data_IF_239495375595
#
_entry.id   IF_239495375595
#
_cell.length_a   1.000
_cell.length_b   1.000
_cell.length_c   1.000
_cell.angle_alpha   90.00
_cell.angle_beta   90.00
_cell.angle_gamma   90.00
#
_symmetry.space_group_name_H-M   'P 1'
#
loop_
_entity.id
_entity.type
_entity.pdbx_description
1 polymer ?
#
# COMPACT_ATOMS: atom_id res chain seq x y z
N UNK A 1 -2.98 -29.00 -15.48
CA UNK A 1 -3.95 -27.73 -16.53
C UNK A 1 -2.92 -27.13 -17.59
N UNK A 2 -3.43 -27.11 -18.74
CA UNK A 2 -2.73 -26.83 -19.67
C UNK A 2 -2.65 -25.04 -19.83
N UNK A 3 -1.60 -25.00 -20.49
CA UNK A 3 -0.83 -23.50 -20.57
C UNK A 3 -2.13 -22.43 -20.71
N UNK A 4 -3.13 -22.58 -21.75
CA UNK A 4 -4.35 -21.43 -21.71
C UNK A 4 -4.51 -21.36 -20.35
N UNK A 5 -4.96 -22.29 -19.73
CA UNK A 5 -5.59 -22.52 -18.33
C UNK A 5 -4.82 -21.51 -17.30
N UNK A 6 -3.64 -21.85 -17.21
CA UNK A 6 -2.67 -21.34 -16.16
C UNK A 6 -2.30 -19.70 -16.67
N UNK A 7 -2.60 -19.26 -18.10
CA UNK A 7 -2.16 -17.88 -18.50
C UNK A 7 -3.45 -17.24 -17.92
N UNK A 8 -4.79 -18.01 -17.99
CA UNK A 8 -6.10 -17.13 -17.56
C UNK A 8 -5.77 -16.77 -16.20
N UNK A 9 -5.76 -18.23 -15.18
CA UNK A 9 -5.69 -17.75 -14.00
C UNK A 9 -4.49 -16.92 -13.61
N UNK A 10 -3.43 -16.62 -14.10
CA UNK A 10 -2.07 -15.65 -13.34
C UNK A 10 -3.20 -14.01 -14.11
N UNK A 11 -3.63 -14.18 -15.53
CA UNK A 11 -3.93 -12.58 -15.97
C UNK A 11 -5.29 -12.50 -14.94
N UNK A 12 -6.05 -13.33 -14.61
CA UNK A 12 -7.46 -12.92 -13.74
C UNK A 12 -7.11 -12.60 -12.42
N UNK A 13 -5.76 -13.45 -11.57
CA UNK A 13 -5.57 -12.78 -10.57
C UNK A 13 -4.61 -11.40 -10.37
N UNK A 14 -3.86 -11.13 -11.40
CA UNK A 14 -3.43 -9.95 -12.18
C UNK A 14 -4.29 -8.45 -11.84
N UNK A 15 -5.48 -9.33 -12.81
CA UNK A 15 -6.74 -7.97 -12.93
C UNK A 15 -7.64 -7.45 -11.74
N UNK A 16 -7.57 -9.03 -10.94
CA UNK A 16 -8.36 -8.91 -9.59
C UNK A 16 -7.49 -8.17 -8.53
N UNK A 17 -6.65 -7.93 -8.88
CA UNK A 17 -5.91 -7.52 -7.61
C UNK A 17 -6.25 -5.41 -7.85
N UNK A 18 -6.48 -5.16 -6.14
CA UNK A 18 -7.10 -3.78 -6.06
C UNK A 18 -6.41 -3.41 -4.82
N UNK A 19 -6.53 -2.24 -4.65
CA UNK A 19 -6.71 -1.39 -3.42
C UNK A 19 -7.91 -0.87 -3.36
N UNK A 20 -7.66 -1.84 -1.91
CA UNK A 20 -9.12 -2.07 -1.21
C UNK A 20 -8.68 -1.36 0.48
N UNK A 21 -10.13 -0.34 0.69
CA UNK A 21 -10.21 0.62 1.35
C UNK A 21 -10.99 0.22 2.41
N UNK A 22 -11.88 -0.91 2.76
CA UNK A 22 -12.22 -1.28 3.82
C UNK A 22 -12.07 -2.82 4.03
N UNK A 23 -11.69 -3.18 5.34
CA UNK A 23 -11.89 -4.61 5.35
C UNK A 23 -12.52 -5.21 6.41
N UNK A 24 -12.96 -6.57 6.66
CA UNK A 24 -13.78 -7.49 7.31
C UNK A 24 -12.34 -7.52 8.70
N UNK A 25 -13.35 -7.40 10.39
CA UNK A 25 -12.19 -7.56 10.88
C UNK A 25 -11.83 -9.23 11.58
N UNK A 26 -12.01 -10.04 10.19
CA UNK A 26 -11.22 -11.11 10.52
C UNK A 26 -10.48 -11.42 10.31
N UNK A 27 -9.30 -12.27 11.30
CA UNK A 27 -7.89 -12.53 11.91
C UNK A 27 -7.17 -13.08 10.37
N UNK A 28 -6.03 -12.67 10.18
CA UNK A 28 -5.49 -13.27 9.38
C UNK A 28 -4.18 -14.58 10.03
N UNK A 29 -4.21 -15.43 9.87
CA UNK A 29 -3.54 -16.55 10.50
C UNK A 29 -1.50 -15.97 10.22
N UNK A 30 -1.13 -16.33 11.18
CA UNK A 30 0.29 -16.11 11.12
C UNK A 30 1.34 -16.89 10.10
N UNK A 31 0.71 -18.01 10.20
CA UNK A 31 1.23 -19.42 9.40
C UNK A 31 1.19 -18.39 7.67
N UNK A 32 -0.10 -18.51 7.50
CA UNK A 32 -0.88 -17.97 6.05
C UNK A 32 0.21 -16.96 5.38
N UNK A 33 0.30 -15.62 6.74
CA UNK A 33 1.06 -14.35 6.63
C UNK A 33 2.50 -14.78 6.04
N UNK A 34 3.14 -15.79 6.59
CA UNK A 34 4.57 -16.52 6.30
C UNK A 34 4.72 -17.21 5.02
N UNK A 35 3.25 -17.96 4.87
CA UNK A 35 2.89 -18.48 3.54
C UNK A 35 2.97 -17.64 1.94
N UNK A 36 2.41 -16.67 2.43
CA UNK A 36 2.72 -15.32 1.05
C UNK A 36 3.18 -14.69 1.16
N UNK A 37 4.43 -14.62 2.18
CA UNK A 37 5.98 -13.71 2.52
C UNK A 37 7.02 -14.76 1.73
N UNK A 38 6.88 -15.98 2.15
CA UNK A 38 7.69 -17.28 1.54
C UNK A 38 7.94 -17.00 -0.37
N UNK A 39 6.36 -17.06 -0.48
CA UNK A 39 5.86 -16.70 -2.15
C UNK A 39 6.23 -15.96 -2.57
N UNK A 40 6.23 -14.45 -1.97
CA UNK A 40 6.76 -13.25 -2.58
C UNK A 40 8.28 -13.27 -2.47
N UNK A 41 9.40 -13.20 -1.66
CA UNK A 41 10.51 -13.66 -1.62
C UNK A 41 11.20 -14.24 -3.09
N UNK A 42 9.96 -15.08 -3.82
CA UNK A 42 10.59 -14.98 -5.15
C UNK A 42 10.55 -14.22 -5.71
N UNK A 43 10.43 -12.68 -6.33
CA UNK A 43 10.54 -11.46 -6.75
C UNK A 43 12.33 -11.63 -6.75
N UNK A 44 12.42 -11.54 -8.35
CA UNK A 44 13.83 -10.76 -7.95
C UNK A 44 14.10 -9.62 -7.67
N UNK A 45 15.79 -9.58 -7.46
CA UNK A 45 16.38 -8.16 -6.94
C UNK A 45 17.97 -8.64 -7.23
N UNK A 46 18.68 -7.71 -7.57
CA UNK A 46 20.11 -7.38 -8.26
C UNK A 46 20.83 -8.36 -7.43
N UNK A 47 22.05 -9.23 -8.32
CA UNK A 47 22.54 -10.04 -7.79
C UNK A 47 21.71 -10.81 -6.42
N UNK A 48 20.52 -11.01 -6.51
CA UNK A 48 19.92 -11.87 -5.61
C UNK A 48 20.24 -10.65 -3.99
N UNK A 49 19.86 -10.02 -3.97
CA UNK A 49 20.36 -9.34 -2.77
C UNK A 49 18.97 -9.45 -1.54
N UNK A 50 18.22 -9.48 -1.79
CA UNK A 50 16.83 -9.12 -1.06
C UNK A 50 16.87 -8.42 -0.49
N UNK A 51 16.64 -7.21 -0.48
CA UNK A 51 16.64 -5.96 0.75
C UNK A 51 15.55 -5.77 1.46
N UNK A 52 14.28 -6.42 1.18
CA UNK A 52 13.44 -6.36 1.95
C UNK A 52 13.66 -7.30 2.99
N UNK A 53 12.44 -5.98 4.21
CA UNK A 53 12.65 -6.20 5.41
C UNK A 53 10.68 -6.25 5.85
N UNK A 54 10.52 -7.09 6.49
CA UNK A 54 8.83 -6.46 6.78
C UNK A 54 8.48 -6.98 8.35
N UNK A 55 7.78 -5.26 8.41
CA UNK A 55 7.24 -6.23 9.99
C UNK A 55 5.46 -6.14 9.88
N UNK A 56 5.05 -7.12 10.84
CA UNK A 56 3.77 -7.24 11.12
C UNK A 56 3.22 -6.54 11.97
N UNK A 57 2.33 -5.87 12.14
CA UNK A 57 1.17 -5.12 13.36
C UNK A 57 0.05 -5.45 13.28
N UNK A 58 -0.29 -6.02 14.52
CA UNK A 58 -2.03 -6.93 14.87
C UNK A 58 -2.11 -6.39 15.85
N UNK A 59 -3.74 -6.21 16.19
CA UNK A 59 -4.09 -6.12 17.75
C UNK A 59 -3.80 -4.94 18.48
N UNK A 60 -3.49 -4.98 19.70
CA UNK A 60 -2.95 -3.71 20.49
C UNK A 60 -2.34 -2.49 19.70
N UNK A 61 -0.81 -3.53 19.38
CA UNK A 61 0.25 -2.96 19.24
C UNK A 61 -0.13 -1.98 17.54
N UNK A 62 -0.92 -2.13 17.03
CA UNK A 62 -1.60 -2.00 15.70
C UNK A 62 -2.31 -0.60 16.08
N UNK A 63 -3.38 -0.78 16.91
CA UNK A 63 -4.36 0.16 17.59
C UNK A 63 -3.60 1.20 18.38
N UNK A 64 -2.78 0.76 19.41
CA UNK A 64 -1.44 1.92 18.98
C UNK A 64 -0.59 2.90 18.81
N UNK A 65 -0.49 2.70 17.57
CA UNK A 65 0.14 3.40 16.44
C UNK A 65 -0.91 3.68 15.68
N UNK A 66 -1.66 3.30 15.56
CA UNK A 66 -3.15 3.88 14.60
C UNK A 66 -3.51 5.66 15.45
N UNK A 67 -3.86 5.18 16.70
CA UNK A 67 -4.11 6.47 17.74
C UNK A 67 -3.17 7.63 17.79
N UNK A 68 -1.82 6.81 18.07
CA UNK A 68 -0.60 7.75 18.20
C UNK A 68 -0.63 8.69 16.78
N UNK A 69 -0.85 7.99 15.49
CA UNK A 69 -0.89 8.79 13.91
C UNK A 69 -1.80 9.62 14.54
N UNK A 70 -3.01 9.20 14.31
CA UNK A 70 -4.60 9.97 14.21
C UNK A 70 -4.37 11.02 14.93
N UNK A 71 -4.16 10.89 16.38
CA UNK A 71 -3.85 11.82 16.90
C UNK A 71 -3.14 12.73 16.83
N UNK A 72 -2.03 12.82 16.02
CA UNK A 72 -1.10 13.86 15.25
C UNK A 72 -1.10 14.10 14.02
N UNK A 73 -1.71 13.31 13.24
CA UNK A 73 -3.11 13.47 11.97
C UNK A 73 -4.02 14.70 11.91
N UNK A 74 -4.52 14.96 13.65
CA UNK A 74 -6.06 15.56 13.68
C UNK A 74 -5.27 16.90 14.21
N UNK A 75 -4.40 16.94 14.89
CA UNK A 75 -3.20 18.36 15.24
C UNK A 75 -2.52 18.93 14.22
N UNK A 76 -2.95 20.26 13.53
CA UNK A 76 -1.90 20.87 12.74
C UNK A 76 -0.82 20.92 13.44
N UNK A 77 -0.60 21.51 14.49
CA UNK A 77 0.89 21.96 14.91
C UNK A 77 1.35 20.52 14.89
N UNK A 78 0.83 19.34 15.25
CA UNK A 78 2.11 18.25 15.50
C UNK A 78 2.22 17.48 14.18
N UNK A 79 1.35 17.87 13.28
CA UNK A 79 1.53 17.44 11.88
C UNK A 79 2.28 17.95 11.20
N UNK A 80 2.48 19.51 11.60
CA UNK A 80 4.07 20.66 11.21
C UNK A 80 4.86 20.08 11.08
N UNK A 81 5.01 19.25 11.99
CA UNK A 81 6.19 18.63 12.58
C UNK A 81 6.66 17.36 11.70
N UNK A 82 5.50 16.89 11.09
CA UNK A 82 5.99 15.31 10.35
C UNK A 82 6.57 15.22 9.02
N UNK A 83 7.69 14.90 8.12
CA UNK A 83 8.19 15.02 7.26
C UNK A 83 8.36 13.52 6.62
N UNK A 84 8.37 13.96 5.54
CA UNK A 84 8.60 12.69 4.50
C UNK A 84 9.94 12.05 4.76
N UNK A 85 10.59 11.24 4.85
CA UNK A 85 11.86 10.38 4.73
C UNK A 85 12.62 10.86 3.47
N UNK A 86 11.84 10.44 2.59
CA UNK A 86 12.19 10.27 1.00
C UNK A 86 11.07 11.10 0.17
N UNK A 87 11.42 11.49 -0.95
CA UNK A 87 10.22 11.83 -1.83
C UNK A 87 9.44 11.16 -2.49
N UNK A 88 8.24 10.92 -2.07
CA UNK A 88 7.47 9.47 -2.67
C UNK A 88 6.62 10.06 -4.08
N UNK A 89 6.40 11.65 -4.08
CA UNK A 89 5.82 12.42 -5.21
C UNK A 89 6.80 13.37 -5.53
N UNK A 90 6.59 13.41 -6.89
CA UNK A 90 7.53 14.87 -7.64
C UNK A 90 6.99 16.09 -6.61
N UNK A 91 7.92 17.32 -7.13
CA UNK A 91 7.55 18.36 -6.63
C UNK A 91 6.54 19.05 -6.97
N UNK A 92 6.77 19.01 -8.53
CA UNK A 92 6.02 19.66 -9.96
C UNK A 92 5.18 17.99 -10.47
N UNK A 93 4.11 18.37 -10.45
CA UNK A 93 2.89 17.29 -11.51
C UNK A 93 3.13 17.77 -12.61
N UNK A 94 3.02 16.93 -13.86
CA UNK A 94 2.65 17.46 -14.82
C UNK A 94 1.76 16.31 -15.76
N UNK A 95 1.19 16.60 -16.92
CA UNK A 95 0.08 16.05 -17.62
C UNK A 95 1.16 14.34 -18.45
N UNK A 96 0.67 13.24 -18.41
CA UNK A 96 -0.89 13.01 -17.64
C UNK A 96 -0.85 12.68 -16.08
N UNK A 97 -0.09 12.94 -15.60
CA UNK A 97 -0.06 11.87 -14.44
C UNK A 97 -0.57 12.94 -13.15
N UNK A 98 -1.09 14.26 -13.27
CA UNK A 98 -1.83 15.02 -12.69
C UNK A 98 -3.26 15.37 -12.70
N UNK A 99 -3.05 14.54 -13.81
CA UNK A 99 -4.84 13.61 -14.26
C UNK A 99 -5.51 12.99 -13.70
N UNK A 100 -4.24 12.14 -13.98
CA UNK A 100 -4.61 10.83 -13.31
C UNK A 100 -4.70 10.52 -12.09
N UNK A 101 -3.99 11.16 -11.26
CA UNK A 101 -4.29 11.61 -9.65
C UNK A 101 -5.35 12.28 -9.38
N UNK A 102 -5.81 13.66 -9.66
CA UNK A 102 -6.82 13.95 -9.85
C UNK A 102 -8.16 13.01 -9.89
N UNK A 103 -8.51 12.67 -10.81
CA UNK A 103 -8.98 11.31 -11.58
C UNK A 103 -9.62 10.19 -10.31
N UNK A 104 -8.85 9.95 -9.96
CA UNK A 104 -8.54 8.46 -9.29
C UNK A 104 -9.66 9.18 -7.76
N UNK A 105 -8.94 10.48 -7.24
CA UNK A 105 -9.31 11.47 -6.12
C UNK A 105 -11.20 11.44 -6.28
N UNK A 106 -11.11 11.97 -7.38
CA UNK A 106 -12.47 12.41 -7.95
C UNK A 106 -13.93 11.47 -7.76
N UNK A 107 -12.97 9.61 -7.90
CA UNK A 107 -13.82 8.73 -8.16
C UNK A 107 -13.82 7.95 -7.58
N UNK A 108 -12.92 7.85 -6.10
CA UNK A 108 -13.07 7.58 -5.13
C UNK A 108 -14.24 8.50 -4.14
N UNK A 109 -14.11 9.83 -3.89
CA UNK A 109 -14.44 10.28 -2.86
C UNK A 109 -15.94 10.77 -3.77
N UNK A 110 -16.11 11.10 -5.02
CA UNK A 110 -17.65 10.76 -5.43
C UNK A 110 -18.04 9.23 -5.14
N UNK A 111 -17.71 7.84 -5.50
CA UNK A 111 -18.23 6.78 -4.98
C UNK A 111 -18.78 7.19 -3.44
N UNK A 112 -17.99 7.75 -2.80
CA UNK A 112 -18.61 8.27 -0.98
C UNK A 112 -19.55 9.50 -0.51
N UNK A 113 -19.70 9.99 -2.13
CA UNK A 113 -20.98 11.23 -1.74
C UNK A 113 -20.22 12.48 -1.34
N UNK A 114 -18.77 12.46 -1.43
CA UNK A 114 -18.00 13.68 -0.83
C UNK A 114 -17.40 14.55 -2.04
N UNK A 115 -17.91 16.19 -1.69
CA UNK A 115 -17.87 17.42 -2.23
C UNK A 115 -16.64 18.13 -1.58
N UNK A 116 -16.14 19.16 -2.75
CA UNK A 116 -15.43 19.99 -2.29
C UNK A 116 -15.49 20.76 -0.85
N UNK A 117 -17.00 20.68 -0.33
CA UNK A 117 -17.34 21.49 0.80
C UNK A 117 -17.10 20.65 2.01
N UNK A 118 -17.23 19.26 1.84
CA UNK A 118 -16.61 18.06 2.66
C UNK A 118 -15.67 18.09 3.44
N UNK A 119 -14.78 19.06 4.20
CA UNK A 119 -13.72 19.01 4.51
C UNK A 119 -13.48 18.29 5.53
N UNK A 120 -14.13 18.05 6.55
CA UNK A 120 -13.74 17.37 7.81
C UNK A 120 -14.16 15.81 7.47
N UNK A 121 -15.06 15.66 6.34
CA UNK A 121 -15.35 14.01 6.06
C UNK A 121 -14.54 13.69 5.47
N UNK A 122 -13.68 14.49 4.31
CA UNK A 122 -12.78 14.13 3.61
C UNK A 122 -10.95 14.10 4.62
N UNK A 123 -10.98 14.80 5.54
CA UNK A 123 -9.92 14.49 6.41
C UNK A 123 -10.32 13.43 7.14
N UNK A 124 -11.31 12.98 7.92
CA UNK A 124 -11.73 11.77 8.43
C UNK A 124 -11.61 10.44 7.16
N UNK A 125 -11.91 10.47 6.35
CA UNK A 125 -11.28 9.33 5.24
C UNK A 125 -10.08 9.33 5.04
N UNK A 126 -9.36 10.17 5.02
CA UNK A 126 -7.77 10.28 4.87
C UNK A 126 -7.38 9.48 5.91
N UNK A 127 -7.62 9.98 7.38
CA UNK A 127 -7.47 9.17 8.26
C UNK A 127 -7.35 7.60 8.45
N UNK A 128 -8.64 7.65 7.85
CA UNK A 128 -8.78 5.99 7.50
C UNK A 128 -7.21 5.06 7.14
N UNK A 129 -6.79 5.68 6.53
CA UNK A 129 -5.14 5.09 6.30
C UNK A 129 -4.46 4.68 7.37
N UNK A 130 -4.47 5.58 8.42
CA UNK A 130 -3.92 5.27 9.43
C UNK A 130 -4.23 4.30 10.64
N UNK A 131 -5.65 3.79 10.40
CA UNK A 131 -6.54 2.55 11.03
C UNK A 131 -6.29 1.67 10.02
N UNK A 132 -5.11 1.79 9.05
CA UNK A 132 -5.43 0.46 8.04
C UNK A 132 -6.57 0.23 7.20
N UNK A 133 -7.32 1.14 7.24
CA UNK A 133 -8.52 0.75 6.60
C UNK A 133 -9.33 -0.24 7.70
N UNK A 134 -9.36 -0.36 8.55
CA UNK A 134 -9.79 -1.27 9.88
C UNK A 134 -9.27 -2.65 9.03
N UNK A 135 -8.52 -2.80 8.73
CA UNK A 135 -7.66 -4.66 8.16
C UNK A 135 -7.17 -4.45 9.60
N UNK A 136 -7.04 -6.47 9.85
CA UNK A 136 -6.45 -6.60 11.09
C UNK A 136 -5.22 -6.66 11.26
N UNK A 137 -4.48 -6.77 9.70
CA UNK A 137 -2.93 -6.80 9.56
C UNK A 137 -2.53 -5.52 9.11
N UNK A 138 -1.63 -4.54 9.41
CA UNK A 138 -1.14 -3.83 9.07
C UNK A 138 0.73 -4.30 8.99
N UNK A 139 1.43 -3.91 7.63
CA UNK A 139 2.35 -4.60 7.24
C UNK A 139 3.17 -3.40 7.19
N UNK A 140 4.29 -2.76 7.40
CA UNK A 140 5.32 -2.00 7.53
C UNK A 140 7.01 -2.96 6.45
N UNK A 141 7.16 -2.29 5.28
CA UNK A 141 7.75 -2.43 4.33
C UNK A 141 9.52 -1.75 4.70
N UNK A 142 10.64 -2.36 5.08
CA UNK A 142 11.72 -1.31 5.65
C UNK A 142 12.88 -1.77 5.03
N UNK A 143 13.70 -0.58 4.43
CA UNK A 143 15.10 -1.38 3.55
C UNK A 143 15.84 -0.95 4.55
N UNK A 144 17.34 -1.31 4.37
CA UNK A 144 18.78 -0.28 4.63
C UNK A 144 19.03 0.71 3.71
N UNK A 145 18.99 2.02 4.90
CA UNK A 145 19.80 3.00 3.96
C UNK A 145 20.81 2.80 2.93
N UNK A 146 21.94 2.07 3.14
CA UNK A 146 22.88 1.64 2.26
C UNK A 146 22.21 1.33 1.00
N UNK A 147 21.24 1.01 1.36
CA UNK A 147 20.39 0.42 -0.01
C UNK A 147 20.48 1.34 -1.15
N UNK A 148 20.50 1.41 -2.48
CA UNK A 148 20.16 2.48 -3.28
C UNK A 148 19.05 2.66 -4.44
N UNK A 149 18.83 3.09 -5.54
CA UNK A 149 17.95 3.44 -6.13
C UNK A 149 17.14 1.74 -7.27
N UNK A 150 18.55 0.89 -7.24
CA UNK A 150 18.40 -0.20 -7.94
C UNK A 150 17.20 -0.58 -6.89
N UNK A 151 18.20 -0.78 -5.61
CA UNK A 151 17.46 -1.77 -4.68
C UNK A 151 15.94 -1.77 -4.33
N UNK A 152 15.61 -0.26 -4.46
CA UNK A 152 14.16 0.09 -4.86
C UNK A 152 13.28 -0.42 -5.85
N UNK A 153 13.93 -0.24 -6.82
CA UNK A 153 13.03 -1.59 -7.66
C UNK A 153 12.82 -2.87 -7.73
N UNK A 154 13.51 -3.26 -7.31
CA UNK A 154 13.68 -4.43 -6.68
C UNK A 154 12.29 -5.05 -5.23
N UNK A 155 12.42 -4.02 -5.01
CA UNK A 155 11.68 -3.96 -3.40
C UNK A 155 10.20 -3.36 -4.13
N UNK A 156 9.96 -2.87 -5.01
CA UNK A 156 8.43 -2.39 -5.98
C UNK A 156 7.62 -3.99 -6.34
N UNK A 157 9.31 -4.79 -6.97
CA UNK A 157 8.63 -6.39 -7.42
C UNK A 157 8.51 -7.11 -6.41
N UNK A 158 8.91 -6.89 -5.01
CA UNK A 158 8.76 -8.10 -4.02
C UNK A 158 7.44 -7.11 -3.66
N UNK A 159 6.92 -6.23 -3.04
CA UNK A 159 5.69 -5.61 -2.24
C UNK A 159 4.72 -5.71 -3.56
N UNK A 160 4.48 -5.88 -4.72
CA UNK A 160 4.17 -6.32 -6.05
C UNK A 160 3.56 -7.88 -5.92
N UNK A 161 4.53 -8.74 -5.70
CA UNK A 161 4.76 -10.53 -5.44
C UNK A 161 3.89 -10.71 -4.48
N UNK A 162 3.57 -9.37 -3.01
CA UNK A 162 2.89 -9.62 -1.67
C UNK A 162 1.79 -9.64 -2.14
N UNK A 163 1.47 -8.54 -2.85
CA UNK A 163 -0.17 -8.18 -3.12
C UNK A 163 -0.62 -9.41 -4.29
N UNK A 164 -0.03 -10.28 -5.33
CA UNK A 164 -0.62 -10.80 -5.79
C UNK A 164 -0.67 -12.41 -5.33
N UNK A 165 0.09 -12.53 -3.92
CA UNK A 165 0.14 -13.95 -3.27
C UNK A 165 -0.99 -13.50 -2.43
N UNK A 166 -1.14 -12.50 -1.72
CA UNK A 166 -2.11 -12.15 -1.52
C UNK A 166 -3.88 -12.60 -1.60
N UNK A 167 -3.89 -11.79 -2.91
CA UNK A 167 -5.19 -12.24 -3.78
C UNK A 167 -5.35 -13.67 -4.14
N UNK A 168 -4.38 -14.33 -4.65
CA UNK A 168 -4.29 -15.69 -4.35
C UNK A 168 -5.14 -16.90 -3.81
N UNK A 169 -5.23 -15.99 -2.21
CA UNK A 169 -5.16 -16.77 -0.82
C UNK A 169 -6.39 -16.26 -0.53
N UNK A 170 -7.31 -15.44 -1.55
CA UNK A 170 -8.66 -14.98 -1.12
C UNK A 170 -8.18 -13.20 0.05
N UNK A 171 -6.87 -12.75 0.18
CA UNK A 171 -7.22 -11.61 1.11
C UNK A 171 -6.79 -10.41 -0.22
N UNK A 172 -7.12 -9.39 0.84
CA UNK A 172 -6.87 -8.63 -0.05
C UNK A 172 -5.86 -7.46 0.74
N UNK A 173 -5.68 -6.21 -0.41
CA UNK A 173 -4.67 -5.18 0.62
C UNK A 173 -4.64 -4.24 -0.62
N UNK A 174 -4.06 -3.10 0.48
CA UNK A 174 -3.74 -1.23 -0.26
C UNK A 174 -2.41 -0.88 0.69
N UNK A 175 -1.57 -1.17 -0.34
CA UNK A 175 0.17 -0.48 -0.51
C UNK A 175 -0.40 0.89 0.45
N UNK A 176 0.72 2.11 0.81
CA UNK A 176 -0.16 3.25 1.62
C UNK A 176 1.02 3.57 1.83
N UNK A 177 1.34 5.07 1.19
CA UNK A 177 2.67 5.75 0.79
C UNK A 177 2.56 6.72 2.22
N UNK A 178 0.98 7.11 2.38
CA UNK A 178 0.54 7.99 3.36
C UNK A 178 1.56 7.77 4.70
N UNK A 179 2.08 6.29 5.20
CA UNK A 179 2.65 6.47 6.18
C UNK A 179 3.90 6.89 6.32
N UNK A 180 4.54 7.16 5.20
CA UNK A 180 6.22 7.69 4.93
C UNK A 180 6.43 9.57 6.13
N UNK A 181 4.88 10.01 5.99
CA UNK A 181 5.24 11.36 6.60
C UNK A 181 5.34 10.77 8.34
N UNK A 182 5.02 9.48 8.47
CA UNK A 182 4.76 9.25 9.99
C UNK A 182 6.25 8.33 10.44
N UNK A 183 7.07 8.94 9.35
CA UNK A 183 8.13 7.22 9.85
C UNK A 183 8.62 7.22 10.98
N UNK A 184 9.09 8.34 11.52
CA UNK A 184 9.75 8.43 13.11
C UNK A 184 8.39 8.13 14.14
N UNK A 185 7.42 8.57 14.26
CA UNK A 185 6.65 7.60 14.92
C UNK A 185 6.47 5.56 14.54
N UNK A 186 6.75 5.45 13.80
CA UNK A 186 6.70 4.02 13.14
C UNK A 186 7.57 3.54 13.59
N UNK A 187 9.30 4.02 13.43
CA UNK A 187 10.32 4.02 13.93
C UNK A 187 10.13 3.32 15.61
N UNK A 188 9.68 4.51 15.78
CA UNK A 188 9.66 4.16 17.42
C UNK A 188 8.73 2.74 17.97
N UNK A 189 7.48 2.72 17.13
CA UNK A 189 6.47 1.75 17.25
C UNK A 189 6.96 0.20 16.97
N UNK A 190 8.09 0.37 16.34
CA UNK A 190 8.92 -1.12 15.81
C UNK A 190 10.22 -1.19 15.57
N UNK A 191 10.58 -0.21 16.77
CA UNK A 191 11.95 -0.62 17.24
C UNK A 191 13.04 -0.62 16.29
N UNK A 192 12.38 0.69 14.76
CA UNK A 192 13.40 0.21 14.07
C UNK A 192 14.53 0.66 14.35
N UNK A 193 15.79 -0.14 14.12
CA UNK A 193 17.49 0.92 13.56
C UNK A 193 17.63 1.73 13.15
N UNK A 194 18.54 2.82 13.28
CA UNK A 194 18.91 3.84 12.45
C UNK A 194 19.50 4.04 10.83
N UNK A 195 19.89 2.78 10.75
CA UNK A 195 20.18 1.98 9.66
C UNK A 195 19.31 1.73 8.83
N UNK A 196 18.10 1.62 9.27
CA UNK A 196 16.52 1.29 8.72
C UNK A 196 16.02 2.84 8.33
N UNK A 197 15.51 1.99 7.16
CA UNK A 197 14.23 3.24 6.36
C UNK A 197 13.38 2.28 6.04
N UNK A 198 11.90 3.09 6.08
CA UNK A 198 10.59 3.06 5.65
C UNK A 198 10.43 3.07 4.04
N UNK A 199 10.15 2.02 3.90
CA UNK A 199 9.49 2.37 2.39
C UNK A 199 8.06 2.48 2.23
N UNK A 200 7.08 2.02 3.12
CA UNK A 200 5.78 2.22 3.28
C UNK A 200 5.11 1.54 3.76
N UNK A 201 3.27 1.68 3.89
CA UNK A 201 2.94 0.73 4.81
C UNK A 201 1.79 -0.44 3.73
N UNK A 202 1.11 -1.11 4.25
CA UNK A 202 0.27 -1.76 3.89
C UNK A 202 -1.05 -2.38 4.61
N UNK A 203 -2.30 -2.33 4.23
CA UNK A 203 -2.92 -2.97 5.12
C UNK A 203 -3.31 -4.49 4.19
N UNK A 204 -3.25 -5.55 5.09
CA UNK A 204 -3.73 -6.67 4.70
C UNK A 204 -4.81 -7.58 5.62
N UNK A 205 -5.78 -7.81 4.88
CA UNK A 205 -7.03 -8.56 5.53
C UNK A 205 -8.39 -9.24 4.07
N UNK A 206 -8.93 -9.29 4.84
CA UNK A 206 -10.11 -9.72 3.73
C UNK A 206 -10.93 -8.56 3.47
N UNK A 207 -11.57 -8.09 2.23
CA UNK A 207 -12.04 -6.90 2.14
C UNK A 207 -13.59 -6.84 2.41
N UNK A 208 -14.27 -5.76 3.17
CA UNK A 208 -15.27 -5.55 3.22
C UNK A 208 -16.11 -5.47 1.58
N UNK A 209 -17.02 -6.30 1.26
CA UNK A 209 -17.17 -6.11 -0.07
C UNK A 209 -18.85 -5.35 -0.03
N UNK A 210 -19.11 -5.13 1.17
CA UNK A 210 -20.94 -4.35 1.21
C UNK A 210 -19.99 -2.53 1.35
N UNK A 211 -19.07 -2.49 1.31
CA UNK A 211 -18.41 -1.11 1.63
C UNK A 211 -18.21 -0.34 -0.23
N UNK A 212 -19.19 0.40 -0.39
CA UNK A 212 -18.73 1.62 -1.99
C UNK A 212 -17.41 1.41 -2.23
N UNK A 213 -16.79 2.23 -1.41
CA UNK A 213 -15.29 2.65 -1.60
C UNK A 213 -14.62 1.12 -2.30
N UNK A 214 -14.74 0.41 -2.12
CA UNK A 214 -13.94 -1.23 -2.24
C UNK A 214 -14.67 -1.41 -4.00
N UNK A 215 -15.66 -0.97 -4.47
CA UNK A 215 -16.38 -0.95 -5.65
C UNK A 215 -15.41 -0.34 -6.76
N UNK A 216 -14.60 0.21 -6.32
CA UNK A 216 -13.46 1.26 -7.20
C UNK A 216 -12.88 0.55 -8.04
N UNK A 217 -12.92 0.61 -9.54
CA UNK A 217 -11.78 -0.19 -10.49
C UNK A 217 -11.17 1.55 -11.31
N UNK A 218 -10.24 1.15 -11.07
CA UNK A 218 -9.25 2.15 -11.65
C UNK A 218 -8.72 1.77 -13.09
N UNK A 219 -8.67 2.84 -14.00
CA UNK A 219 -8.10 2.60 -15.37
C UNK A 219 -6.86 2.41 -15.63
N UNK A 220 -6.10 1.66 -16.46
CA UNK A 220 -5.18 1.71 -16.90
C UNK A 220 -5.05 2.40 -17.95
N UNK A 221 -3.63 2.31 -18.35
CA UNK A 221 -3.60 3.13 -19.86
C UNK A 221 -3.12 1.72 -21.01
N UNK A 222 -3.67 1.75 -22.10
CA UNK A 222 -3.37 0.67 -22.80
C UNK A 222 -2.48 0.52 -23.54
N UNK A 223 -1.20 -0.41 -23.37
CA UNK A 223 -0.49 -1.08 -23.64
C UNK A 223 0.59 -0.16 -24.93
N UNK A 224 -0.45 -0.34 -25.87
CA UNK A 224 0.63 0.67 -27.28
C UNK A 224 0.65 2.08 -26.69
N UNK A 225 0.15 2.60 -26.36
CA UNK A 225 0.14 3.97 -25.79
C UNK A 225 1.77 4.24 -25.28
N UNK A 226 2.06 3.27 -24.79
CA UNK A 226 3.55 3.17 -23.75
C UNK A 226 4.47 2.00 -24.25
N UNK A 227 4.22 1.49 -25.47
CA UNK A 227 5.08 0.53 -25.84
C UNK A 227 5.81 0.72 -27.00
N UNK A 228 6.86 1.15 -27.11
CA UNK A 228 7.95 1.49 -28.67
C UNK A 228 8.35 0.51 -28.94
N UNK A 229 8.32 -0.03 -30.42
CA UNK A 229 8.70 -1.89 -31.32
C UNK A 229 9.83 -0.23 -32.05
N UNK A 230 10.81 -1.17 -31.75
CA UNK A 230 12.08 -0.68 -32.34
C UNK A 230 12.54 -1.62 -33.46
N UNK A 231 12.39 -1.85 -34.61
CA UNK A 231 13.02 -2.66 -35.28
C UNK A 231 14.44 -2.66 -36.64
#
# INVERSE_FOLDING_TARGET
MNASEVTKIVDDNIKARRSIRAFLPKPVEKQEILDLLNVAARAPSGTNTQPWQVYIITGAKKQALSDEIISIFNNPEALKEQTEEYNYYPATWIDPYISRRRKVGFDLYGLLGLGKGDKEKMQAQTARNYSFFDAPVGVFFVIDRVMQQGSWLDYGMFVQSVMLAAKARGLDTCPQAAFTQFHRVIAKHLDLKPEQQLVCGMSLGYADTSKIENTLVTEREPAHNFTHFIE
#
